data_IF_884233427245
#
_entry.id   IF_884233427245
#
_cell.length_a   1.000
_cell.length_b   1.000
_cell.length_c   1.000
_cell.angle_alpha   90.00
_cell.angle_beta   90.00
_cell.angle_gamma   90.00
#
_symmetry.space_group_name_H-M   'P 1'
#
loop_
_entity.id
_entity.type
_entity.pdbx_description
1 polymer ?
#
# COMPACT_ATOMS: atom_id res chain seq x y z
N UNK A 1 9.08 -26.78 38.36
CA UNK A 1 8.91 -25.44 38.36
C UNK A 1 7.57 -24.79 38.01
N UNK A 2 7.35 -23.27 38.67
CA UNK A 2 5.81 -23.10 38.88
C UNK A 2 5.66 -22.05 37.61
N UNK A 3 4.80 -21.88 37.10
CA UNK A 3 4.05 -20.63 36.03
C UNK A 3 5.24 -19.53 36.75
N UNK A 4 4.95 -18.72 37.88
CA UNK A 4 4.78 -17.68 38.16
C UNK A 4 6.79 -17.39 38.47
N UNK A 5 7.57 -18.74 38.83
CA UNK A 5 8.69 -18.55 38.44
C UNK A 5 9.10 -18.07 36.98
N UNK A 6 8.71 -19.07 36.07
CA UNK A 6 8.89 -18.69 34.43
C UNK A 6 8.38 -17.42 33.98
N UNK A 7 7.63 -16.95 34.13
CA UNK A 7 7.34 -15.33 33.89
C UNK A 7 8.41 -14.58 34.44
N UNK A 8 8.51 -14.58 36.02
CA UNK A 8 9.52 -14.20 36.43
C UNK A 8 11.28 -14.15 35.63
N UNK A 9 11.17 -15.25 35.48
CA UNK A 9 12.69 -15.25 34.43
C UNK A 9 12.51 -14.49 33.20
N UNK A 10 11.16 -14.64 32.28
CA UNK A 10 11.42 -13.73 31.18
C UNK A 10 11.24 -12.34 31.02
N UNK A 11 10.61 -11.80 32.31
CA UNK A 11 10.68 -10.07 32.26
C UNK A 11 12.19 -10.10 32.65
N UNK A 12 12.90 -10.63 33.74
CA UNK A 12 15.01 -10.51 34.34
C UNK A 12 14.64 -10.33 32.74
N UNK A 13 14.88 -11.53 31.87
CA UNK A 13 15.18 -11.58 30.41
C UNK A 13 15.06 -10.42 29.30
N UNK A 14 13.44 -10.00 29.41
CA UNK A 14 13.51 -9.08 28.71
C UNK A 14 14.00 -7.70 29.26
N UNK A 15 13.98 -7.56 30.47
CA UNK A 15 14.60 -6.45 31.52
C UNK A 15 16.28 -5.77 30.81
N UNK A 16 16.59 -7.01 30.43
CA UNK A 16 18.35 -7.37 30.40
C UNK A 16 18.42 -6.74 28.89
N UNK A 17 17.25 -7.44 27.96
CA UNK A 17 17.28 -6.63 26.57
C UNK A 17 17.48 -5.51 26.19
N UNK A 18 16.78 -5.16 26.99
CA UNK A 18 15.84 -3.32 27.16
C UNK A 18 17.58 -2.67 27.65
N UNK A 19 17.99 -2.71 28.63
CA UNK A 19 19.10 -2.14 28.25
C UNK A 19 19.07 -1.89 29.98
N UNK A 20 18.02 -2.35 30.66
CA UNK A 20 17.37 -2.45 32.44
C UNK A 20 18.72 -2.51 33.16
N UNK A 21 18.57 -1.93 34.44
CA UNK A 21 19.52 -2.58 35.73
C UNK A 21 20.78 -2.87 35.06
N UNK A 22 21.56 -2.27 34.34
CA UNK A 22 22.96 -2.76 33.58
C UNK A 22 24.24 -2.48 34.48
N UNK A 23 24.28 -1.89 35.78
CA UNK A 23 25.01 -1.55 36.77
C UNK A 23 25.30 -3.41 37.58
N UNK A 24 23.92 -3.75 37.40
CA UNK A 24 24.34 -5.15 38.43
C UNK A 24 24.87 -6.25 37.75
N UNK A 25 25.93 -5.89 36.18
CA UNK A 25 26.15 -7.01 35.59
C UNK A 25 27.40 -7.07 35.36
N UNK A 26 28.08 -8.37 35.31
CA UNK A 26 29.60 -8.05 34.83
C UNK A 26 29.99 -7.93 32.79
N UNK A 27 30.57 -7.18 33.12
CA UNK A 27 31.36 -6.62 31.75
C UNK A 27 31.44 -7.95 31.11
N UNK A 28 31.81 -9.00 31.21
CA UNK A 28 31.68 -10.29 30.47
C UNK A 28 29.85 -10.47 29.93
N UNK A 29 29.16 -10.15 30.84
CA UNK A 29 27.97 -10.50 30.43
C UNK A 29 27.35 -9.08 29.92
N UNK A 30 27.65 -7.71 29.75
CA UNK A 30 27.26 -7.16 28.91
C UNK A 30 27.23 -7.21 27.87
N UNK A 31 28.93 -7.58 27.28
CA UNK A 31 29.45 -8.07 25.95
C UNK A 31 28.79 -8.95 25.20
N UNK A 32 28.24 -10.19 26.07
CA UNK A 32 27.21 -10.96 25.71
C UNK A 32 25.79 -10.21 25.12
N UNK A 33 25.41 -9.79 26.20
CA UNK A 33 23.93 -8.83 25.37
C UNK A 33 24.52 -8.09 24.51
N UNK A 34 25.07 -7.41 24.27
CA UNK A 34 25.76 -6.64 23.03
C UNK A 34 25.78 -7.27 21.74
N UNK A 35 26.48 -8.21 21.88
CA UNK A 35 26.63 -9.23 20.81
C UNK A 35 25.42 -10.39 20.33
N UNK A 36 24.17 -10.18 21.00
CA UNK A 36 22.98 -10.96 21.10
C UNK A 36 23.01 -10.08 20.34
N UNK A 37 22.10 -8.48 20.87
CA UNK A 37 21.29 -7.86 20.09
C UNK A 37 21.52 -7.21 19.01
N UNK A 38 23.30 -6.99 18.36
CA UNK A 38 23.85 -6.78 17.51
C UNK A 38 23.71 -8.04 16.00
N UNK A 39 23.57 -9.13 16.54
CA UNK A 39 23.45 -10.67 15.55
C UNK A 39 21.85 -10.43 15.64
N UNK A 40 20.76 -10.16 16.33
CA UNK A 40 19.57 -10.46 15.70
C UNK A 40 18.79 -9.27 15.19
N UNK A 41 19.53 -7.88 15.59
CA UNK A 41 19.29 -7.05 14.72
C UNK A 41 19.65 -7.12 13.23
N UNK A 42 20.81 -7.13 13.00
CA UNK A 42 21.43 -7.72 11.71
C UNK A 42 20.25 -8.74 11.09
N UNK A 43 19.98 -9.46 11.58
CA UNK A 43 18.98 -10.81 11.00
C UNK A 43 18.01 -9.90 10.75
N UNK A 44 17.17 -9.11 11.51
CA UNK A 44 15.86 -8.88 11.24
C UNK A 44 15.86 -7.59 10.22
N UNK A 45 17.21 -6.60 10.30
CA UNK A 45 17.60 -5.70 9.29
C UNK A 45 17.80 -6.49 7.75
N UNK A 46 18.19 -7.67 7.65
CA UNK A 46 18.44 -8.30 6.47
C UNK A 46 16.90 -8.82 6.01
N UNK A 47 16.45 -9.74 6.34
CA UNK A 47 14.81 -9.95 6.72
C UNK A 47 14.16 -8.85 5.71
N UNK A 48 13.92 -7.85 6.58
CA UNK A 48 13.24 -6.99 6.69
C UNK A 48 13.61 -5.69 4.90
N UNK A 49 14.97 -5.98 4.99
CA UNK A 49 15.36 -5.46 3.46
C UNK A 49 14.85 -6.45 2.32
N UNK A 50 14.89 -7.88 2.91
CA UNK A 50 14.88 -8.85 1.34
C UNK A 50 13.15 -8.92 1.34
N UNK A 51 12.31 -8.92 2.30
CA UNK A 51 11.13 -8.20 1.99
C UNK A 51 10.69 -7.08 1.33
N UNK A 52 11.30 -6.30 1.78
CA UNK A 52 10.72 -5.12 0.98
C UNK A 52 11.52 -4.75 -0.47
N UNK A 53 12.51 -5.82 -0.37
CA UNK A 53 12.75 -5.99 -2.22
C UNK A 53 11.75 -6.59 -3.02
N UNK A 54 11.87 -7.88 -2.54
CA UNK A 54 10.26 -8.63 -2.75
C UNK A 54 9.16 -7.85 -3.24
N UNK A 55 8.69 -6.85 -1.88
CA UNK A 55 7.35 -6.53 -2.62
C UNK A 55 7.70 -5.14 -3.71
N UNK A 56 8.64 -4.44 -3.80
CA UNK A 56 9.25 -3.27 -4.94
C UNK A 56 9.25 -4.23 -6.14
N UNK A 57 9.79 -5.18 -6.27
CA UNK A 57 9.81 -5.95 -7.15
C UNK A 57 8.30 -6.25 -8.03
N UNK A 58 7.27 -6.74 -7.19
CA UNK A 58 6.17 -6.99 -7.33
C UNK A 58 5.53 -5.56 -8.10
N UNK A 59 5.79 -4.69 -7.08
CA UNK A 59 4.76 -3.71 -7.66
C UNK A 59 5.35 -3.21 -8.57
N UNK A 60 6.58 -3.18 -9.31
CA UNK A 60 7.11 -2.75 -10.57
C UNK A 60 6.79 -3.87 -11.77
N UNK A 61 6.40 -4.71 -11.33
CA UNK A 61 5.65 -5.70 -12.40
C UNK A 61 4.63 -5.51 -12.77
N UNK A 62 3.21 -5.32 -11.63
CA UNK A 62 2.22 -4.94 -11.37
C UNK A 62 2.06 -3.67 -12.57
N UNK A 63 2.97 -2.46 -12.63
CA UNK A 63 3.06 -1.23 -12.76
C UNK A 63 3.50 -1.42 -14.45
N UNK A 64 4.47 -2.49 -14.97
CA UNK A 64 4.40 -2.86 -16.35
C UNK A 64 3.58 -3.49 -16.58
N UNK A 65 2.98 -4.32 -16.20
CA UNK A 65 1.56 -4.67 -16.69
C UNK A 65 0.46 -4.37 -17.10
N UNK A 66 0.28 -2.79 -15.74
CA UNK A 66 -1.42 -2.10 -15.97
C UNK A 66 -0.52 -1.39 -17.25
N UNK A 67 0.81 -0.79 -17.12
CA UNK A 67 0.58 0.28 -18.53
C UNK A 67 0.88 -0.26 -19.60
N UNK A 68 1.25 -1.54 -20.30
CA UNK A 68 1.12 -2.18 -20.91
C UNK A 68 -0.56 -2.60 -21.56
N UNK A 69 -1.09 -2.65 -20.33
CA UNK A 69 -3.03 -2.64 -20.62
C UNK A 69 -3.58 -1.57 -20.71
N UNK A 70 -2.70 -0.46 -20.41
CA UNK A 70 -3.65 0.83 -20.53
C UNK A 70 -3.50 1.28 -21.87
N UNK A 71 -2.16 1.02 -22.43
CA UNK A 71 -1.36 1.70 -24.18
C UNK A 71 -2.50 0.52 -24.63
N UNK A 72 -2.54 -0.82 -24.62
CA UNK A 72 -3.49 -1.53 -25.21
C UNK A 72 -4.96 -1.01 -25.61
N UNK A 73 -5.32 -0.84 -24.41
CA UNK A 73 -6.94 0.04 -23.95
C UNK A 73 -7.16 1.16 -25.35
N UNK A 74 -5.86 2.21 -25.13
CA UNK A 74 -5.48 3.59 -25.66
C UNK A 74 -5.66 2.97 -26.90
N UNK A 75 -4.96 2.07 -27.70
CA UNK A 75 -4.89 2.17 -28.97
C UNK A 75 -6.36 1.18 -29.57
N UNK A 76 -6.83 0.62 -28.58
CA UNK A 76 -8.06 0.64 -29.25
C UNK A 76 -9.56 1.60 -28.99
N UNK A 77 -9.74 2.26 -28.14
CA UNK A 77 -10.16 3.30 -28.13
C UNK A 77 -9.83 4.57 -29.21
N UNK A 78 -8.95 4.84 -29.93
CA UNK A 78 -7.93 5.00 -31.10
C UNK A 78 -8.60 4.99 -32.56
N UNK A 79 -8.87 3.63 -32.64
CA UNK A 79 -9.27 2.59 -33.47
C UNK A 79 -10.45 2.74 -33.87
N UNK A 80 -11.15 2.63 -32.40
CA UNK A 80 -13.15 2.53 -32.80
C UNK A 80 -13.45 4.26 -32.61
N UNK A 81 -12.32 5.37 -32.49
CA UNK A 81 -12.80 6.74 -33.06
C UNK A 81 -12.59 6.82 -34.27
N UNK A 82 -11.56 6.15 -35.29
CA UNK A 82 -11.30 6.17 -36.52
C UNK A 82 -12.37 5.21 -37.54
N UNK A 83 -12.65 4.46 -36.76
CA UNK A 83 -13.47 3.12 -37.48
C UNK A 83 -14.97 3.56 -37.41
N UNK A 84 -15.78 4.94 -36.52
CA UNK A 84 -16.77 5.34 -36.74
C UNK A 84 -16.83 6.62 -37.13
N UNK A 85 -16.71 6.46 -38.62
CA UNK A 85 -17.16 7.82 -39.18
C UNK A 85 -18.82 7.39 -39.23
N UNK A 86 -19.62 8.46 -38.50
CA UNK A 86 -20.91 8.67 -38.89
C UNK A 86 -20.73 9.23 -40.15
N UNK A 87 -21.08 9.13 -40.90
CA UNK A 87 -21.57 9.68 -42.36
C UNK A 87 -23.04 10.32 -41.60
N UNK A 88 -23.16 11.72 -40.91
CA UNK A 88 -24.34 12.42 -40.48
C UNK A 88 -24.18 13.75 -40.94
N UNK A 89 -24.55 13.53 -42.50
CA UNK A 89 -24.80 14.78 -42.37
C UNK A 89 -25.71 16.01 -41.36
N UNK A 90 -24.80 16.95 -41.00
CA UNK A 90 -25.16 18.08 -40.23
C UNK A 90 -26.19 18.88 -40.91
N UNK A 91 -27.19 18.08 -40.57
CA UNK A 91 -28.24 18.95 -41.23
C UNK A 91 -28.41 19.98 -40.40
N UNK A 92 -28.47 21.13 -40.88
CA UNK A 92 -28.63 22.70 -40.11
C UNK A 92 -30.44 22.64 -40.97
N UNK A 93 -30.77 22.08 -39.62
CA UNK A 93 -32.20 22.71 -39.19
C UNK A 93 -31.80 24.11 -38.53
N UNK A 94 -31.93 25.18 -39.25
CA UNK A 94 -32.56 26.04 -38.52
C UNK A 94 -33.88 26.09 -37.80
N UNK A 95 -33.57 25.69 -36.88
CA UNK A 95 -35.08 25.73 -35.78
C UNK A 95 -34.61 26.48 -34.19
N UNK A 96 -35.13 27.65 -34.06
CA UNK A 96 -34.29 28.46 -33.07
C UNK A 96 -34.35 27.72 -31.59
N UNK A 97 -33.50 28.30 -30.89
CA UNK A 97 -33.51 27.78 -29.74
C UNK A 97 -34.12 28.00 -28.75
N UNK A 98 -34.66 26.97 -28.09
CA UNK A 98 -35.89 27.40 -26.82
C UNK A 98 -34.60 26.77 -25.97
N UNK A 99 -34.50 27.68 -24.94
CA UNK A 99 -33.52 27.70 -23.73
C UNK A 99 -34.80 26.21 -22.97
N UNK A 100 -34.16 25.47 -22.83
CA UNK A 100 -35.47 24.45 -21.62
C UNK A 100 -34.88 24.14 -20.34
N UNK A 101 -34.64 25.01 -19.28
CA UNK A 101 -34.02 24.76 -18.06
C UNK A 101 -34.24 23.23 -17.74
N UNK A 102 -33.22 22.78 -17.22
CA UNK A 102 -33.35 21.35 -16.76
C UNK A 102 -32.80 21.61 -15.64
N UNK A 103 -33.18 20.67 -14.81
CA UNK A 103 -32.88 20.82 -12.93
C UNK A 103 -32.03 19.46 -13.06
N UNK A 104 -30.83 19.62 -14.07
CA UNK A 104 -30.08 18.05 -13.68
C UNK A 104 -28.95 18.74 -12.51
N UNK A 105 -29.18 18.07 -11.39
CA UNK A 105 -28.93 17.75 -10.37
C UNK A 105 -27.68 16.46 -10.47
N UNK A 106 -26.49 17.05 -10.59
CA UNK A 106 -25.29 15.79 -10.87
C UNK A 106 -24.69 16.05 -9.01
N UNK A 107 -25.05 15.37 -8.47
CA UNK A 107 -24.95 14.97 -6.67
C UNK A 107 -25.49 13.64 -6.86
N UNK A 108 -24.78 13.18 -4.95
CA UNK A 108 -25.21 11.37 -4.69
C UNK A 108 -26.50 11.63 -3.99
N UNK A 109 -27.54 10.83 -5.17
CA UNK A 109 -28.78 10.50 -4.90
C UNK A 109 -29.05 10.61 -2.82
N UNK A 110 -30.55 11.58 -2.75
CA UNK A 110 -30.51 11.44 -1.20
C UNK A 110 -31.05 10.04 -0.89
N UNK A 111 -30.68 9.49 0.43
CA UNK A 111 -31.09 8.64 1.08
C UNK A 111 -32.36 8.79 1.84
N UNK A 112 -33.60 8.44 1.20
CA UNK A 112 -35.07 8.69 2.05
C UNK A 112 -34.22 7.73 3.28
N UNK A 113 -34.77 8.21 4.48
CA UNK A 113 -35.02 7.97 5.72
C UNK A 113 -36.50 7.64 5.89
N UNK A 114 -37.12 6.50 6.11
CA UNK A 114 -38.66 6.22 6.50
C UNK A 114 -38.71 6.99 8.04
#
# INVERSE_FOLDING_TARGET
MSIARMIEQLEISKRKLLGEELDTYAIDELVQIENQLEYSLSKIRATKSQLFKERIEKLKEEERSLLEENKRLQCRFEQQRSSNKPDVELIVEEQGEEEVETELFIGRPERRIL
#
